data_IF_857436283811
#
_entry.id   IF_857436283811
#
_cell.length_a   1.000
_cell.length_b   1.000
_cell.length_c   1.000
_cell.angle_alpha   90.00
_cell.angle_beta   90.00
_cell.angle_gamma   90.00
#
_symmetry.space_group_name_H-M   'P 1'
#
loop_
_entity.id
_entity.type
_entity.pdbx_description
1 polymer ?
#
# COMPACT_ATOMS: atom_id res chain seq x y z
N UNK A 1 22.60 -8.93 -3.25
CA UNK A 1 21.32 -7.80 -3.74
C UNK A 1 21.51 -7.86 -4.95
N UNK A 2 20.52 -8.52 -5.87
CA UNK A 2 20.22 -8.51 -6.96
C UNK A 2 20.75 -7.01 -7.65
N UNK A 3 21.72 -6.78 -9.19
CA UNK A 3 21.29 -5.31 -9.59
C UNK A 3 20.19 -4.70 -9.78
N UNK A 4 19.58 -3.44 -9.59
CA UNK A 4 18.69 -2.94 -9.91
C UNK A 4 18.57 -2.84 -11.75
N UNK A 5 17.36 -2.90 -11.87
CA UNK A 5 17.05 -3.51 -13.59
C UNK A 5 17.29 -2.19 -14.08
N UNK A 6 18.19 -2.19 -15.81
CA UNK A 6 18.44 -1.02 -15.94
C UNK A 6 17.36 -0.43 -16.26
N UNK A 7 17.16 1.27 -16.26
CA UNK A 7 16.41 1.99 -17.10
C UNK A 7 15.86 1.86 -18.82
N UNK A 8 14.42 1.02 -18.90
CA UNK A 8 14.32 0.98 -20.29
C UNK A 8 14.85 1.82 -21.33
N UNK A 9 15.14 1.69 -22.57
CA UNK A 9 15.65 1.89 -23.47
C UNK A 9 14.86 2.99 -24.54
N UNK A 10 13.80 2.30 -24.37
CA UNK A 10 12.47 2.36 -25.21
C UNK A 10 11.56 3.31 -24.03
N UNK A 11 10.68 4.36 -24.98
CA UNK A 11 8.97 5.18 -24.08
C UNK A 11 8.21 3.75 -24.19
N UNK A 12 6.92 3.74 -23.33
CA UNK A 12 6.17 2.96 -23.68
C UNK A 12 5.26 3.73 -24.75
N UNK A 13 4.50 2.84 -25.56
CA UNK A 13 3.93 3.49 -26.50
C UNK A 13 2.71 4.75 -25.79
N UNK A 14 2.68 4.17 -24.93
CA UNK A 14 1.31 4.81 -23.97
C UNK A 14 1.75 4.95 -23.02
N UNK A 15 2.32 6.26 -22.78
CA UNK A 15 2.63 6.56 -21.40
C UNK A 15 1.96 7.19 -20.37
N UNK A 16 0.84 6.88 -20.35
CA UNK A 16 0.13 7.66 -19.35
C UNK A 16 -0.14 6.45 -18.16
N UNK A 17 0.54 6.68 -17.55
CA UNK A 17 0.27 6.04 -16.09
C UNK A 17 -1.04 6.61 -15.24
N UNK A 18 -2.36 6.16 -15.01
CA UNK A 18 -3.23 6.59 -14.19
C UNK A 18 -3.17 6.17 -12.96
N UNK A 19 -3.12 7.50 -12.05
CA UNK A 19 -3.71 7.10 -10.25
C UNK A 19 -5.06 6.85 -10.61
N UNK A 20 -5.99 6.53 -10.81
CA UNK A 20 -7.52 6.42 -10.88
C UNK A 20 -7.95 5.31 -11.62
N UNK A 21 -9.17 5.67 -11.78
CA UNK A 21 -10.03 4.24 -12.17
C UNK A 21 -9.30 3.52 -13.24
N UNK A 22 -8.56 2.66 -13.24
CA UNK A 22 -7.76 1.95 -14.37
C UNK A 22 -8.96 1.28 -15.35
N UNK A 23 -8.49 0.94 -16.54
CA UNK A 23 -9.63 -0.01 -17.56
C UNK A 23 -9.76 -1.13 -17.01
N UNK A 24 -10.77 -1.68 -17.65
CA UNK A 24 -10.97 -3.22 -17.30
C UNK A 24 -9.80 -4.02 -18.08
N UNK A 25 -9.11 -5.03 -17.45
CA UNK A 25 -8.11 -5.63 -17.92
C UNK A 25 -8.61 -6.32 -19.80
N UNK A 26 -8.08 -6.22 -20.74
CA UNK A 26 -8.12 -6.79 -21.94
C UNK A 26 -8.99 -8.36 -21.44
N UNK A 27 -10.08 -8.49 -22.66
CA UNK A 27 -11.09 -9.30 -23.14
C UNK A 27 -12.14 -9.54 -21.69
N UNK A 28 -12.38 -8.54 -21.08
CA UNK A 28 -12.62 -8.14 -19.85
C UNK A 28 -14.57 -8.24 -20.47
N UNK A 29 -15.39 -8.76 -19.83
CA UNK A 29 -16.96 -8.58 -20.01
C UNK A 29 -17.72 -8.77 -18.70
N UNK A 30 -19.00 -8.37 -18.99
CA UNK A 30 -19.85 -8.88 -18.22
C UNK A 30 -20.22 -10.37 -17.37
N UNK A 31 -19.39 -11.35 -18.18
CA UNK A 31 -19.65 -12.74 -18.01
C UNK A 31 -18.74 -12.65 -16.99
N UNK A 32 -17.69 -11.79 -16.75
CA UNK A 32 -16.66 -12.17 -15.41
C UNK A 32 -17.11 -12.27 -14.08
N UNK A 33 -19.03 -11.40 -14.45
CA UNK A 33 -19.84 -10.99 -12.70
C UNK A 33 -20.58 -12.14 -12.85
N UNK A 34 -20.93 -13.55 -13.44
CA UNK A 34 -21.50 -14.73 -13.97
C UNK A 34 -21.25 -15.20 -12.24
N UNK A 35 -21.88 -15.85 -11.60
CA UNK A 35 -21.81 -16.51 -10.52
C UNK A 35 -21.74 -15.57 -9.25
N UNK A 36 -21.31 -14.02 -9.20
CA UNK A 36 -21.01 -13.60 -8.34
C UNK A 36 -22.24 -13.59 -7.22
N UNK A 37 -21.98 -13.31 -5.84
CA UNK A 37 -22.48 -14.06 -4.74
C UNK A 37 -23.74 -12.37 -4.36
N UNK A 38 -24.32 -12.29 -5.43
CA UNK A 38 -25.02 -10.80 -5.26
C UNK A 38 -26.26 -11.26 -4.05
N UNK A 39 -27.16 -10.45 -3.46
CA UNK A 39 -27.43 -10.44 -2.10
C UNK A 39 -27.46 -11.18 -1.18
N UNK A 40 -25.90 -11.49 -0.52
CA UNK A 40 -25.41 -12.63 0.28
C UNK A 40 -24.52 -11.77 1.33
N UNK A 41 -24.66 -12.37 2.40
CA UNK A 41 -23.95 -11.70 2.99
C UNK A 41 -22.54 -12.38 2.98
N UNK A 42 -21.34 -11.27 2.99
CA UNK A 42 -20.01 -11.74 3.18
C UNK A 42 -19.76 -12.36 4.86
N UNK A 43 -20.64 -12.58 5.54
CA UNK A 43 -20.62 -13.72 7.30
C UNK A 43 -21.08 -15.15 6.57
N UNK A 44 -21.96 -15.08 5.41
CA UNK A 44 -22.36 -16.74 4.98
C UNK A 44 -21.08 -17.47 4.65
N UNK A 45 -21.33 -18.91 4.28
CA UNK A 45 -20.30 -19.59 4.27
C UNK A 45 -19.47 -19.31 3.22
N UNK A 46 -20.72 -19.30 1.87
CA UNK A 46 -19.84 -18.91 0.58
C UNK A 46 -19.03 -17.55 0.34
N UNK A 47 -19.45 -16.39 0.89
CA UNK A 47 -19.28 -15.23 1.26
C UNK A 47 -17.41 -15.15 1.89
N UNK A 48 -17.79 -16.08 2.46
CA UNK A 48 -16.37 -16.32 3.12
C UNK A 48 -15.35 -17.29 2.91
N UNK A 49 -15.98 -17.88 2.07
CA UNK A 49 -14.85 -19.17 1.23
C UNK A 49 -14.56 -17.81 -0.23
N UNK A 50 -15.03 -17.00 -0.33
CA UNK A 50 -14.83 -15.91 -1.39
C UNK A 50 -13.74 -15.08 -1.13
N UNK A 51 -13.96 -14.39 -0.03
CA UNK A 51 -13.01 -13.53 0.56
C UNK A 51 -11.88 -14.73 1.19
N UNK A 52 -11.61 -15.61 1.70
CA UNK A 52 -10.63 -16.90 1.72
C UNK A 52 -9.76 -16.80 0.86
N UNK A 53 -10.53 -17.21 -0.17
CA UNK A 53 -9.63 -17.22 -1.70
C UNK A 53 -9.01 -16.13 -1.97
N UNK A 54 -9.79 -14.76 -1.99
CA UNK A 54 -8.88 -13.53 -2.20
C UNK A 54 -7.36 -13.36 -1.20
N UNK A 55 -7.52 -13.82 0.00
CA UNK A 55 -6.51 -13.58 0.82
C UNK A 55 -5.24 -14.84 0.07
N UNK A 56 -6.00 -15.81 -0.06
CA UNK A 56 -4.87 -17.04 -0.56
C UNK A 56 -4.38 -16.98 -1.95
N UNK A 57 -4.81 -16.57 -2.66
CA UNK A 57 -4.29 -15.68 -4.17
C UNK A 57 -3.94 -14.91 -4.05
N UNK A 58 -3.74 -13.95 -3.38
CA UNK A 58 -3.27 -12.62 -2.97
C UNK A 58 -1.42 -12.87 -2.32
N UNK A 59 -1.58 -13.75 -1.20
CA UNK A 59 -0.61 -14.80 -0.38
C UNK A 59 0.07 -14.78 -2.09
N UNK A 60 -0.43 -16.36 -2.79
CA UNK A 60 0.40 -17.07 -3.99
C UNK A 60 0.98 -15.84 -4.64
N UNK A 61 0.16 -14.86 -5.09
CA UNK A 61 0.28 -14.13 -6.50
C UNK A 61 1.60 -13.40 -6.16
N UNK A 62 1.75 -12.47 -4.26
CA UNK A 62 2.88 -11.62 -4.46
C UNK A 62 3.95 -12.47 -3.54
N UNK A 63 3.77 -13.97 -3.64
CA UNK A 63 4.70 -14.35 -2.63
C UNK A 63 5.14 -14.02 -1.40
N UNK A 64 4.07 -13.55 -0.66
CA UNK A 64 3.72 -13.07 0.75
C UNK A 64 4.08 -14.66 1.67
N UNK A 65 5.02 -14.59 2.44
CA UNK A 65 5.38 -15.43 3.65
C UNK A 65 4.01 -16.17 4.53
N UNK A 66 4.46 -17.73 4.84
CA UNK A 66 3.22 -18.15 5.69
C UNK A 66 3.08 -17.39 6.96
N UNK A 67 4.25 -16.76 7.51
CA UNK A 67 3.84 -16.13 8.90
C UNK A 67 3.78 -14.95 8.81
N UNK A 68 3.34 -13.93 7.61
CA UNK A 68 2.48 -13.14 7.33
C UNK A 68 1.48 -12.78 7.36
N UNK A 69 0.32 -11.95 7.61
CA UNK A 69 -0.83 -11.80 7.97
C UNK A 69 -1.57 -10.97 6.66
N UNK A 70 -2.21 -11.39 5.82
CA UNK A 70 -2.62 -10.50 4.85
C UNK A 70 -4.37 -9.93 5.61
N UNK A 71 -5.33 -9.07 5.55
CA UNK A 71 -6.33 -8.22 6.06
C UNK A 71 -6.71 -7.80 4.91
N UNK A 72 -8.16 -8.14 4.66
CA UNK A 72 -8.94 -7.14 3.99
C UNK A 72 -9.99 -6.41 4.95
N UNK A 73 -9.58 -4.77 4.68
CA UNK A 73 -10.20 -4.20 5.58
C UNK A 73 -11.14 -3.14 4.82
N UNK A 74 -12.23 -2.46 5.80
CA UNK A 74 -13.20 -2.00 4.93
C UNK A 74 -12.64 -0.39 5.07
N UNK A 75 -13.02 0.55 3.90
CA UNK A 75 -12.24 2.08 3.78
C UNK A 75 -11.66 2.16 2.23
N UNK A 76 -10.90 2.90 2.49
CA UNK A 76 -10.21 3.16 1.65
C UNK A 76 -8.36 2.85 1.67
N UNK A 77 -7.70 2.75 0.54
CA UNK A 77 -6.30 3.01 0.96
C UNK A 77 -5.94 3.72 2.08
N UNK A 78 -5.90 4.61 1.83
CA UNK A 78 -5.94 5.59 3.46
C UNK A 78 -6.43 5.06 4.59
N UNK A 79 -7.26 4.79 4.92
CA UNK A 79 -7.92 3.86 6.24
C UNK A 79 -7.00 2.36 6.22
N UNK A 80 -6.39 1.93 5.14
CA UNK A 80 -5.73 0.30 5.63
C UNK A 80 -4.48 1.18 5.87
N UNK A 81 -3.74 1.87 5.67
CA UNK A 81 -2.28 2.85 6.11
C UNK A 81 -2.57 3.32 7.49
N UNK A 82 -3.59 4.59 8.01
CA UNK A 82 -4.02 4.85 9.03
C UNK A 82 -3.87 3.39 9.62
N UNK A 83 -4.55 2.52 9.72
CA UNK A 83 -5.06 1.73 10.65
C UNK A 83 -3.67 0.64 10.64
N UNK A 84 -2.61 0.56 10.01
CA UNK A 84 -1.34 -0.03 10.15
C UNK A 84 -1.16 1.06 10.75
N UNK A 85 -0.27 2.19 10.55
CA UNK A 85 0.40 3.34 12.07
C UNK A 85 -0.53 3.45 12.90
N UNK A 86 -1.41 3.39 13.18
CA UNK A 86 -1.66 3.36 14.48
C UNK A 86 -1.88 1.74 15.13
N UNK A 87 -2.16 0.67 14.79
CA UNK A 87 -1.42 -0.40 15.54
C UNK A 87 -0.04 -0.70 15.50
N UNK A 88 1.20 -0.26 14.48
CA UNK A 88 1.81 -0.69 14.31
C UNK A 88 3.34 -0.06 14.38
N UNK A 89 2.94 1.37 14.74
CA UNK A 89 4.09 2.63 15.37
C UNK A 89 4.11 2.71 16.87
N UNK A 90 5.28 3.05 17.02
CA UNK A 90 5.16 3.11 18.58
C UNK A 90 6.35 2.22 19.77
N UNK A 91 6.47 1.33 18.80
CA UNK A 91 7.66 0.21 19.33
C UNK A 91 9.01 0.32 19.35
N UNK A 92 9.49 1.49 18.69
CA UNK A 92 10.69 1.87 18.29
C UNK A 92 10.35 3.08 17.78
N UNK A 93 11.77 4.13 17.08
CA UNK A 93 11.85 5.35 16.15
C UNK A 93 11.29 4.83 15.10
N UNK A 94 10.61 6.49 15.00
CA UNK A 94 10.02 6.39 12.96
C UNK A 94 10.64 7.41 12.22
N UNK A 95 10.92 7.08 11.00
CA UNK A 95 11.39 7.67 10.22
C UNK A 95 10.15 8.31 8.76
N UNK A 96 10.02 9.20 9.14
CA UNK A 96 8.52 9.13 8.27
C UNK A 96 9.54 10.18 7.21
N UNK A 97 9.32 9.68 5.84
CA UNK A 97 9.55 10.58 4.39
C UNK A 97 8.30 11.24 3.78
N UNK A 98 8.58 12.34 3.31
CA UNK A 98 7.61 12.81 2.47
C UNK A 98 8.19 13.92 1.69
N UNK A 99 7.48 13.97 0.31
CA UNK A 99 7.99 14.57 -1.16
C UNK A 99 7.02 15.35 -1.90
N UNK A 100 5.92 14.96 -1.36
CA UNK A 100 4.23 15.06 -1.71
C UNK A 100 2.93 15.46 -0.79
N UNK A 101 1.68 15.66 -1.38
CA UNK A 101 0.80 16.05 0.03
C UNK A 101 0.46 15.09 0.38
N UNK A 102 0.71 13.80 0.10
CA UNK A 102 0.05 12.34 0.77
C UNK A 102 1.06 12.26 1.68
N UNK A 103 2.47 12.02 1.16
CA UNK A 103 3.08 11.64 2.28
C UNK A 103 3.10 12.87 3.45
N UNK A 104 2.94 14.47 2.93
CA UNK A 104 2.50 14.81 4.53
C UNK A 104 1.70 14.95 4.99
N UNK A 105 0.34 14.14 5.02
CA UNK A 105 -0.57 14.13 5.75
C UNK A 105 -0.26 12.74 6.52
N UNK A 106 0.43 11.77 6.12
CA UNK A 106 1.41 10.61 6.82
C UNK A 106 2.11 11.52 7.81
N UNK A 107 2.61 12.08 7.29
CA UNK A 107 3.96 13.03 8.76
C UNK A 107 3.05 13.81 9.57
N UNK A 108 1.64 14.17 9.36
CA UNK A 108 0.48 14.85 10.09
C UNK A 108 0.21 13.86 11.05
N UNK A 109 -0.27 12.37 10.93
CA UNK A 109 -0.74 11.53 11.62
C UNK A 109 0.36 11.11 12.74
N UNK A 110 1.73 10.72 11.88
CA UNK A 110 2.69 10.40 13.01
C UNK A 110 2.83 11.45 14.05
N UNK A 111 2.95 12.22 13.51
CA UNK A 111 3.99 13.47 14.63
C UNK A 111 2.52 14.35 15.77
N UNK A 112 1.25 15.00 14.64
CA UNK A 112 0.24 15.43 15.48
C UNK A 112 -0.49 14.58 16.03
N UNK A 113 -1.03 13.40 15.70
CA UNK A 113 -2.52 13.10 16.11
C UNK A 113 -1.85 11.44 16.76
N UNK A 114 -0.88 10.46 16.48
CA UNK A 114 -0.41 9.95 16.98
C UNK A 114 0.55 9.85 18.18
N UNK A 115 1.45 11.25 18.09
CA UNK A 115 2.65 11.53 18.99
C UNK A 115 3.66 10.68 18.86
N UNK A 116 3.76 9.83 18.28
CA UNK A 116 5.02 8.81 18.30
C UNK A 116 6.40 9.55 18.26
N UNK A 117 7.21 8.98 19.60
CA UNK A 117 9.00 9.57 20.27
C UNK A 117 9.34 8.38 19.81
N UNK A 118 10.43 8.42 19.32
CA UNK A 118 10.93 9.23 18.53
C UNK A 118 10.94 9.31 17.03
N UNK A 119 10.42 10.93 16.36
CA UNK A 119 10.07 11.00 14.65
C UNK A 119 11.64 11.91 14.36
N UNK A 120 11.62 11.16 13.29
CA UNK A 120 12.81 12.11 12.20
C UNK A 120 11.85 12.12 11.15
N UNK A 121 11.55 13.64 10.65
CA UNK A 121 10.84 13.94 9.67
C UNK A 121 12.10 14.30 8.62
N UNK A 122 11.64 13.49 7.29
CA UNK A 122 12.76 13.51 5.77
C UNK A 122 11.99 13.94 4.90
N UNK A 123 11.92 15.40 4.54
CA UNK A 123 11.00 16.33 3.80
C UNK A 123 11.85 17.30 2.77
N UNK A 124 11.19 16.68 1.40
CA UNK A 124 11.76 17.28 -0.20
C UNK A 124 10.42 17.91 -0.83
N UNK A 125 10.43 18.35 -1.41
CA UNK A 125 9.49 19.39 -2.31
C UNK A 125 9.29 18.52 -3.49
N UNK A 126 8.24 18.77 -4.19
CA UNK A 126 7.56 18.27 -5.46
C UNK A 126 8.77 18.13 -6.33
N UNK A 127 8.71 16.67 -6.98
CA UNK A 127 9.72 16.05 -8.10
C UNK A 127 11.07 16.30 -7.39
N UNK A 128 11.62 16.72 -5.75
CA UNK A 128 12.58 15.85 -5.57
C UNK A 128 12.47 14.93 -4.32
N UNK A 129 13.69 14.07 -4.18
CA UNK A 129 13.83 13.48 -3.12
C UNK A 129 14.27 13.97 -1.64
N UNK A 130 14.37 13.37 -0.31
CA UNK A 130 14.95 13.32 0.27
C UNK A 130 16.20 12.76 0.81
N UNK A 131 17.07 12.68 1.47
CA UNK A 131 18.34 11.86 1.12
C UNK A 131 18.52 10.50 1.75
N UNK A 132 18.11 9.86 0.97
CA UNK A 132 17.21 8.29 1.16
C UNK A 132 19.05 7.72 2.46
N UNK A 133 19.83 8.42 2.33
CA UNK A 133 21.25 7.61 2.37
C UNK A 133 21.29 7.82 4.41
N UNK A 134 20.31 8.83 4.50
CA UNK A 134 19.86 9.14 5.30
C UNK A 134 18.93 8.36 6.82
N UNK A 135 18.39 7.29 5.79
CA UNK A 135 17.20 6.43 6.41
C UNK A 135 18.30 5.30 7.24
N UNK A 136 17.43 5.60 8.79
CA UNK A 136 17.97 4.73 9.46
C UNK A 136 16.87 3.40 9.62
N UNK A 137 16.94 1.86 9.11
CA UNK A 137 16.37 1.40 9.11
C UNK A 137 16.49 0.31 10.35
N UNK A 138 17.01 0.67 11.50
CA UNK A 138 16.51 0.06 12.85
C UNK A 138 15.01 0.50 13.58
N UNK A 139 14.69 2.09 12.77
CA UNK A 139 13.49 2.80 13.29
C UNK A 139 12.37 2.03 12.52
N UNK A 140 11.20 2.61 12.15
CA UNK A 140 10.07 1.99 11.39
C UNK A 140 10.09 3.21 10.19
N UNK A 141 9.90 2.86 9.11
CA UNK A 141 10.40 3.45 8.15
C UNK A 141 8.59 4.07 7.36
N UNK A 142 8.33 5.33 7.33
CA UNK A 142 6.79 5.23 6.57
C UNK A 142 6.95 6.34 5.57
N UNK A 143 6.41 5.86 4.26
CA UNK A 143 6.61 6.61 3.15
C UNK A 143 5.34 6.34 2.12
N UNK A 144 5.15 7.01 0.72
CA UNK A 144 4.25 7.01 -0.16
C UNK A 144 5.53 6.99 -1.51
N UNK A 145 4.90 5.89 -2.23
CA UNK A 145 5.78 6.26 -3.42
C UNK A 145 4.96 6.39 -4.36
#
# INVERSE_FOLDING_TARGET
>A
MSPLPNKPENKPQIPSFSSGPCPKRPEWSLQALEGALLGRSHRSKPGKAKLKAAIEETRALLGVPVDHHIGIVAGSDTGAVEMALWNLLGARGVDVLAWESFGRDWVTDVVEELRVEPVRQMLAEYGELPNLAEVDFSNDVVFVW
#
